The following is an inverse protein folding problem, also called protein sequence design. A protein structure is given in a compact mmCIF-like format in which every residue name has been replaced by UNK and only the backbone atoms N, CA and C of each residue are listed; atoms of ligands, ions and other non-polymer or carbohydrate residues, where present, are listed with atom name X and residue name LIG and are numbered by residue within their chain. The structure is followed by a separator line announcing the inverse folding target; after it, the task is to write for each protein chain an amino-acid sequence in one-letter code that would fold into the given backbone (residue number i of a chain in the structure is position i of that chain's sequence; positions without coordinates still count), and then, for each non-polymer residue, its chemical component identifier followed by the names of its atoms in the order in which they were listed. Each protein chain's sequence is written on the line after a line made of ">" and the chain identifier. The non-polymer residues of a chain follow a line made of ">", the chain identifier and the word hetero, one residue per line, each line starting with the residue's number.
data_IF_615591042187
#
_entry.id   IF_615591042187
#
_cell.length_a   1.000
_cell.length_b   1.000
_cell.length_c   1.000
_cell.angle_alpha   90.00
_cell.angle_beta   90.00
_cell.angle_gamma   90.00
#
_symmetry.space_group_name_H-M   'P 1'
#
loop_
_entity.id
_entity.type
_entity.pdbx_description
1 polymer ?
#
# COMPACT_ATOMS: atom_id res chain seq x y z
N UNK A 1 11.35 -3.92 -1.31
CA UNK A 1 11.36 -4.59 -0.38
C UNK A 1 10.03 -6.41 -0.64
N UNK A 2 10.55 -7.25 0.22
CA UNK A 2 9.86 -8.48 -0.21
C UNK A 2 8.85 -8.53 0.31
N UNK A 3 8.32 -8.04 1.73
CA UNK A 3 7.11 -7.65 2.26
C UNK A 3 6.83 -6.60 3.10
N UNK A 4 5.72 -6.07 3.26
CA UNK A 4 5.66 -4.76 3.67
C UNK A 4 4.06 -5.48 4.97
N UNK A 5 4.22 -4.36 5.97
CA UNK A 5 2.74 -4.39 7.04
C UNK A 5 2.57 -2.76 7.10
N UNK A 6 1.27 -3.04 6.72
CA UNK A 6 0.81 -1.62 6.38
C UNK A 6 -0.12 -1.15 8.00
N UNK A 7 0.10 0.06 8.35
CA UNK A 7 -0.54 0.15 9.56
C UNK A 7 -1.18 1.32 9.73
N UNK A 8 -2.41 1.60 10.04
CA UNK A 8 -3.78 2.76 9.45
C UNK A 8 -5.19 2.94 10.23
N UNK A 9 -5.84 3.38 9.69
CA UNK A 9 -5.79 4.23 8.60
C UNK A 9 -4.68 5.44 9.14
N UNK A 10 -5.07 6.02 9.88
CA UNK A 10 -4.41 7.52 10.11
C UNK A 10 -3.27 6.96 11.39
N UNK A 11 -2.50 8.06 11.87
CA UNK A 11 -1.83 8.09 13.05
C UNK A 11 -2.52 8.08 14.50
N UNK A 12 -1.66 8.14 15.43
CA UNK A 12 -2.09 8.16 16.82
C UNK A 12 -3.19 7.06 17.49
N UNK A 13 -4.54 8.37 17.83
CA UNK A 13 -5.17 7.55 18.37
C UNK A 13 -6.10 6.52 16.92
N UNK A 14 -6.18 7.22 16.11
CA UNK A 14 -7.00 6.90 14.78
C UNK A 14 -6.37 5.93 14.28
N UNK A 15 -4.58 5.27 14.63
CA UNK A 15 -4.08 4.01 14.03
C UNK A 15 -4.07 2.37 14.94
N UNK A 16 -3.01 1.74 14.93
CA UNK A 16 -2.65 0.31 15.13
C UNK A 16 -3.66 -0.54 14.36
N UNK A 17 -4.38 -0.20 13.35
CA UNK A 17 -5.21 -1.51 12.55
C UNK A 17 -3.82 -2.11 11.92
N UNK A 18 -3.68 -3.29 11.31
CA UNK A 18 -2.90 -3.83 10.30
C UNK A 18 -3.81 -3.90 9.09
N UNK A 19 -3.53 -3.02 8.04
CA UNK A 19 -4.06 -2.54 6.98
C UNK A 19 -4.08 -4.01 6.25
N UNK A 20 -3.10 -4.01 5.75
CA UNK A 20 -2.47 -4.94 5.26
C UNK A 20 -1.28 -5.69 5.70
N UNK A 21 -0.98 -6.65 4.90
CA UNK A 21 0.22 -7.68 5.38
C UNK A 21 0.92 -8.11 4.12
N UNK A 22 1.92 -8.66 3.30
CA UNK A 22 2.22 -8.75 2.04
C UNK A 22 2.99 -8.61 1.14
N UNK A 23 3.15 -8.65 -0.42
CA UNK A 23 4.03 -8.08 -1.14
C UNK A 23 3.82 -6.55 -1.48
N UNK A 24 4.60 -5.83 -1.92
CA UNK A 24 4.60 -4.49 -2.41
C UNK A 24 3.68 -4.46 -3.40
N UNK A 25 3.69 -5.03 -4.13
CA UNK A 25 2.60 -5.30 -5.87
C UNK A 25 0.96 -5.83 -5.34
N UNK A 26 1.39 -5.85 -4.00
CA UNK A 26 -0.21 -6.35 -3.20
C UNK A 26 -0.48 -5.16 -2.95
N UNK A 27 -0.07 -4.55 -2.12
CA UNK A 27 -0.29 -3.48 -1.09
C UNK A 27 -0.78 -2.37 -2.20
N UNK A 28 -0.20 -1.89 -3.17
CA UNK A 28 -0.68 -1.04 -4.35
C UNK A 28 -2.16 -1.51 -4.88
N UNK A 29 -2.57 -2.47 -4.04
CA UNK A 29 -4.30 -2.48 -5.05
C UNK A 29 -5.00 -2.58 -3.49
N UNK A 30 -4.62 -2.13 -2.60
CA UNK A 30 -5.42 -2.18 -1.34
C UNK A 30 -6.11 -0.44 -1.20
N UNK A 31 -7.03 -0.08 -1.41
CA UNK A 31 -7.26 1.31 -1.40
C UNK A 31 -7.61 2.21 -0.49
N UNK A 32 -7.20 1.03 0.87
CA UNK A 32 -7.56 2.11 2.06
C UNK A 32 -5.99 2.38 2.44
N UNK A 33 -4.74 1.61 1.70
CA UNK A 33 -3.42 2.07 1.92
C UNK A 33 -3.41 3.49 1.48
N UNK A 34 -3.09 4.58 2.04
CA UNK A 34 -2.51 5.59 1.59
C UNK A 34 -1.09 5.43 1.00
N UNK A 35 -0.20 4.55 1.95
CA UNK A 35 1.29 3.70 1.36
C UNK A 35 0.87 2.84 0.31
N UNK A 36 0.14 2.24 0.02
CA UNK A 36 -0.03 1.72 -1.28
C UNK A 36 -0.67 2.93 -2.84
N UNK A 37 -1.24 3.51 -2.08
CA UNK A 37 -1.59 5.17 -2.94
C UNK A 37 -0.15 5.47 -3.82
N UNK A 38 0.94 5.87 -2.48
CA UNK A 38 1.97 6.37 -3.24
C UNK A 38 3.43 5.60 -3.65
N UNK A 39 3.33 3.98 -3.22
CA UNK A 39 4.29 3.40 -3.39
C UNK A 39 3.93 2.52 -5.17
N UNK A 40 2.99 2.89 -5.59
CA UNK A 40 2.07 2.45 -6.88
C UNK A 40 3.77 3.34 -7.91
N UNK A 41 3.96 4.64 -7.53
CA UNK A 41 4.74 5.37 -8.63
C UNK A 41 6.03 5.15 -8.29
N UNK A 42 6.67 4.76 -7.51
CA UNK A 42 7.81 4.06 -6.86
C UNK A 42 8.29 2.94 -7.44
N UNK A 43 7.17 2.03 -7.44
CA UNK A 43 7.25 0.50 -8.32
C UNK A 43 7.14 0.31 -9.88
N UNK A 44 7.08 1.92 -10.71
CA UNK A 44 7.14 1.75 -12.32
C UNK A 44 6.12 0.81 -12.73
N UNK A 45 5.11 0.58 -11.56
CA UNK A 45 3.83 -0.33 -12.50
C UNK A 45 2.73 0.02 -13.32
N UNK A 46 2.94 1.47 -13.46
CA UNK A 46 2.01 2.41 -14.43
C UNK A 46 1.82 1.86 -15.87
N UNK A 47 3.14 0.93 -16.81
CA UNK A 47 3.18 0.53 -17.68
C UNK A 47 3.19 -1.56 -17.56
N UNK A 48 2.79 -2.17 -16.41
CA UNK A 48 2.88 -3.23 -15.89
C UNK A 48 1.09 -3.85 -15.77
N UNK A 49 0.83 -2.58 -15.17
CA UNK A 49 -0.58 -3.46 -14.51
C UNK A 49 -1.97 -2.70 -15.18
N UNK A 50 -1.36 -1.93 -16.08
CA UNK A 50 -2.65 -0.94 -17.04
C UNK A 50 -4.07 -0.20 -15.89
N UNK A 51 -3.80 0.10 -14.73
CA UNK A 51 -4.36 0.54 -13.64
C UNK A 51 -5.17 2.26 -14.66
N UNK A 52 -6.38 2.14 -14.86
CA UNK A 52 -6.76 3.48 -14.97
C UNK A 52 -6.71 4.59 -14.27
#
# INVERSE_FOLDING_TARGET
>A
ADHIIDIGPEGGDGGGKILFEGTPEELVKVKESYTGYYLKDELDIHQKYQIP
#
